data_IF_297056734298
#
_entry.id   IF_297056734298
#
_cell.length_a   1.000
_cell.length_b   1.000
_cell.length_c   1.000
_cell.angle_alpha   90.00
_cell.angle_beta   90.00
_cell.angle_gamma   90.00
#
_symmetry.space_group_name_H-M   'P 1'
#
loop_
_entity.id
_entity.type
_entity.pdbx_description
1 polymer ?
#
# COMPACT_ATOMS: atom_id res chain seq x y z
N UNK A 1 -31.49 -11.04 -12.39
CA UNK A 1 -30.94 -11.66 -10.95
C UNK A 1 -29.58 -11.49 -10.65
N UNK A 2 -29.20 -10.67 -9.95
CA UNK A 2 -28.03 -10.39 -9.49
C UNK A 2 -27.75 -11.00 -8.16
N UNK A 3 -26.83 -11.93 -7.94
CA UNK A 3 -26.72 -12.66 -7.09
C UNK A 3 -25.89 -11.60 -5.79
N UNK A 4 -26.56 -10.98 -4.98
CA UNK A 4 -25.90 -10.34 -4.16
C UNK A 4 -25.39 -11.15 -3.04
N UNK A 5 -24.40 -12.08 -3.26
CA UNK A 5 -22.91 -12.20 -2.20
C UNK A 5 -22.71 -11.28 -1.21
N UNK A 6 -22.44 -10.99 -0.61
CA UNK A 6 -22.40 -10.14 0.66
C UNK A 6 -20.98 -11.16 0.62
N UNK A 7 -19.87 -10.91 0.37
CA UNK A 7 -18.60 -11.35 1.18
C UNK A 7 -18.04 -11.50 1.54
N UNK A 8 -18.84 -10.34 3.20
CA UNK A 8 -18.41 -9.93 4.52
C UNK A 8 -19.31 -10.33 4.78
N UNK A 9 -19.02 -11.27 6.49
CA UNK A 9 -20.20 -11.46 7.37
C UNK A 9 -19.67 -11.26 8.37
N UNK A 10 -20.00 -10.56 9.21
CA UNK A 10 -20.26 -10.03 10.24
C UNK A 10 -20.79 -11.15 11.69
N UNK A 11 -19.62 -11.66 12.30
CA UNK A 11 -20.19 -11.73 13.83
C UNK A 11 -19.87 -11.70 14.97
N UNK A 12 -21.03 -11.16 15.95
CA UNK A 12 -20.62 -10.64 17.01
C UNK A 12 -20.79 -12.09 18.24
N UNK A 13 -19.96 -12.45 18.21
CA UNK A 13 -19.75 -13.28 19.43
C UNK A 13 -19.61 -12.73 20.91
N UNK A 14 -20.82 -12.72 21.71
CA UNK A 14 -20.38 -12.50 22.80
C UNK A 14 -20.04 -13.93 23.65
N UNK A 15 -19.11 -13.83 24.09
CA UNK A 15 -18.33 -15.17 24.68
C UNK A 15 -18.55 -14.22 26.15
N UNK A 16 -19.51 -14.80 27.18
CA UNK A 16 -19.44 -14.02 28.52
C UNK A 16 -19.22 -15.44 29.19
N UNK A 17 -17.69 -15.31 29.55
CA UNK A 17 -16.95 -16.26 30.80
C UNK A 17 -17.27 -15.57 31.59
N UNK A 18 -17.91 -16.35 32.63
CA UNK A 18 -18.58 -16.11 34.36
C UNK A 18 -16.70 -15.76 34.92
N UNK A 19 -16.31 -14.57 35.23
CA UNK A 19 -15.25 -14.64 36.42
C UNK A 19 -13.96 -13.67 36.46
N UNK A 20 -14.10 -13.55 34.63
CA UNK A 20 -12.83 -12.32 33.93
C UNK A 20 -13.17 -11.06 33.33
N UNK A 21 -12.55 -9.89 33.59
CA UNK A 21 -13.09 -9.06 32.63
C UNK A 21 -13.43 -9.32 31.47
N UNK A 22 -14.66 -8.46 31.10
CA UNK A 22 -15.67 -8.76 29.87
C UNK A 22 -14.41 -8.39 28.87
N UNK A 23 -13.99 -8.91 28.08
CA UNK A 23 -13.09 -9.33 26.92
C UNK A 23 -14.28 -9.35 25.63
N UNK A 24 -14.94 -8.10 25.44
CA UNK A 24 -15.64 -7.88 24.11
C UNK A 24 -14.80 -8.11 22.64
N UNK A 25 -15.20 -9.72 22.46
CA UNK A 25 -14.79 -10.03 21.13
C UNK A 25 -15.20 -10.60 19.98
N UNK A 26 -15.00 -10.21 18.92
CA UNK A 26 -16.51 -10.35 17.75
C UNK A 26 -15.35 -10.59 16.65
N UNK A 27 -15.71 -11.33 15.51
CA UNK A 27 -15.49 -11.87 14.26
C UNK A 27 -15.71 -11.08 13.38
N UNK A 28 -14.60 -10.45 12.35
CA UNK A 28 -14.81 -10.36 10.81
C UNK A 28 -14.42 -11.44 9.78
N UNK A 29 -15.64 -12.18 8.82
CA UNK A 29 -14.95 -13.19 7.93
C UNK A 29 -15.20 -12.58 6.68
N UNK A 30 -14.07 -12.92 6.06
CA UNK A 30 -14.05 -12.43 4.45
C UNK A 30 -13.40 -13.53 3.50
N UNK A 31 -14.17 -13.64 2.42
CA UNK A 31 -13.73 -14.66 1.45
C UNK A 31 -12.16 -14.23 0.72
N UNK A 32 -11.51 -15.20 0.78
CA UNK A 32 -10.37 -15.52 -0.06
C UNK A 32 -9.56 -15.01 -1.06
N UNK A 33 -10.70 -15.35 -2.09
CA UNK A 33 -10.56 -14.49 -3.24
C UNK A 33 -10.46 -13.06 -3.53
N UNK A 34 -11.31 -12.30 -2.23
CA UNK A 34 -11.09 -10.70 -2.36
C UNK A 34 -10.21 -10.21 -1.94
N UNK A 35 -9.31 -10.72 -0.46
CA UNK A 35 -7.84 -10.13 -0.08
C UNK A 35 -6.84 -11.58 -0.23
N UNK A 36 -5.87 -10.59 -0.35
CA UNK A 36 -4.35 -11.62 -0.40
C UNK A 36 -4.23 -12.13 1.16
N UNK A 37 -3.64 -12.85 1.61
CA UNK A 37 -3.38 -12.82 2.90
C UNK A 37 -2.14 -11.38 3.51
N UNK A 38 -1.35 -10.95 2.95
CA UNK A 38 -0.51 -10.11 3.26
C UNK A 38 -1.47 -8.66 3.11
N UNK A 39 -2.04 -8.98 2.53
CA UNK A 39 -3.13 -7.30 2.97
C UNK A 39 -3.93 -7.61 4.29
N UNK A 40 -4.04 -8.92 4.04
CA UNK A 40 -4.90 -9.01 6.02
C UNK A 40 -3.91 -8.98 6.71
N UNK A 41 -2.46 -9.58 6.58
CA UNK A 41 -1.49 -9.26 7.64
C UNK A 41 -1.36 -7.82 7.96
N UNK A 42 -1.08 -6.65 6.86
CA UNK A 42 -0.86 -5.39 7.17
C UNK A 42 -1.73 -4.41 7.53
N UNK A 43 -2.99 -5.18 7.45
CA UNK A 43 -4.19 -4.34 7.83
C UNK A 43 -4.26 -4.47 9.43
N UNK A 44 -4.47 -6.01 9.88
CA UNK A 44 -4.06 -6.37 11.26
C UNK A 44 -3.08 -5.63 12.29
N UNK A 45 -1.75 -5.62 11.51
CA UNK A 45 -0.58 -5.06 11.87
C UNK A 45 -1.01 -3.31 12.32
N UNK A 46 -1.98 -2.73 11.79
CA UNK A 46 -1.98 -1.87 12.26
C UNK A 46 -2.81 -1.70 13.29
N UNK A 47 -3.82 -2.30 13.49
CA UNK A 47 -4.55 -1.95 14.34
C UNK A 47 -4.28 -2.71 15.90
N UNK A 48 -2.89 -3.36 15.78
CA UNK A 48 -2.40 -4.25 17.12
C UNK A 48 -2.22 -3.25 18.13
N UNK A 49 -2.70 -2.03 18.06
CA UNK A 49 -2.15 -1.34 19.05
C UNK A 49 -3.48 -0.84 19.98
N UNK A 50 -4.80 -1.44 19.80
CA UNK A 50 -5.79 -0.99 19.48
C UNK A 50 -6.70 -2.04 20.33
N UNK A 51 -6.21 -3.61 19.62
CA UNK A 51 -6.63 -4.70 19.45
C UNK A 51 -5.94 -5.68 19.77
N UNK A 52 -6.01 -7.37 20.34
CA UNK A 52 -5.35 -8.41 20.30
C UNK A 52 -6.24 -8.67 19.04
N UNK A 53 -5.85 -9.44 18.30
CA UNK A 53 -5.96 -9.69 16.71
C UNK A 53 -5.47 -11.50 16.98
N UNK A 54 -6.51 -11.88 16.53
CA UNK A 54 -6.53 -13.46 16.15
C UNK A 54 -6.62 -13.48 14.94
N UNK A 55 -5.69 -14.43 13.94
CA UNK A 55 -6.15 -14.75 12.00
C UNK A 55 -6.36 -16.53 11.64
N UNK A 56 -7.61 -16.78 12.07
CA UNK A 56 -7.50 -18.44 11.08
C UNK A 56 -8.18 -18.09 9.91
N UNK A 57 -7.51 -19.68 9.41
CA UNK A 57 -8.04 -19.46 7.98
C UNK A 57 -8.72 -20.74 8.02
N UNK A 58 -9.67 -20.66 6.93
CA UNK A 58 -10.37 -22.11 6.30
C UNK A 58 -10.76 -22.35 5.39
N UNK A 59 -10.62 -23.23 4.35
CA UNK A 59 -10.07 -23.57 2.90
C UNK A 59 -10.66 -22.36 2.12
N UNK A 60 -12.32 -21.86 2.31
CA UNK A 60 -12.36 -20.60 1.51
C UNK A 60 -12.46 -19.51 1.90
N UNK A 61 -12.30 -19.00 3.30
CA UNK A 61 -12.46 -17.90 4.35
C UNK A 61 -11.29 -17.48 4.97
N UNK A 62 -10.67 -15.88 5.56
CA UNK A 62 -10.20 -15.62 6.72
C UNK A 62 -11.06 -15.11 7.46
N UNK A 63 -10.59 -15.67 8.55
CA UNK A 63 -11.51 -15.54 10.16
C UNK A 63 -10.47 -14.53 11.22
N UNK A 64 -11.18 -13.44 11.33
CA UNK A 64 -10.03 -12.50 12.13
C UNK A 64 -10.92 -12.09 13.37
N UNK A 65 -10.06 -12.65 14.64
CA UNK A 65 -11.42 -12.46 15.68
C UNK A 65 -10.63 -11.46 16.45
N UNK A 66 -11.39 -10.41 17.22
CA UNK A 66 -10.41 -8.74 17.41
C UNK A 66 -11.09 -9.05 19.37
N UNK A 67 -9.89 -8.30 19.70
CA UNK A 67 -10.13 -8.35 21.18
C UNK A 67 -9.91 -7.32 21.64
N UNK A 68 -10.84 -5.95 22.02
CA UNK A 68 -10.02 -4.52 21.94
C UNK A 68 -9.62 -4.45 23.20
N UNK A 69 -8.08 -3.70 23.82
CA UNK A 69 -7.96 -3.25 24.52
C UNK A 69 -8.12 -2.53 25.81
N UNK A 70 -8.97 -1.31 24.97
CA UNK A 70 -9.74 -0.82 25.51
C UNK A 70 -11.30 -0.91 26.04
N UNK A 71 -12.56 -0.78 26.96
CA UNK A 71 -13.68 -1.17 26.91
C UNK A 71 -14.63 -0.34 26.56
N UNK A 72 -14.47 0.82 26.19
CA UNK A 72 -14.86 1.80 25.85
C UNK A 72 -15.20 2.23 24.26
N UNK A 73 -14.82 1.37 23.75
CA UNK A 73 -14.59 1.33 22.10
C UNK A 73 -16.24 1.29 20.97
N UNK A 74 -16.69 1.80 20.41
CA UNK A 74 -16.93 1.74 19.39
C UNK A 74 -16.87 0.55 18.68
N UNK A 75 -17.74 -0.44 18.30
CA UNK A 75 -17.19 -1.32 17.69
C UNK A 75 -17.59 -1.80 16.32
N UNK A 76 -18.64 -0.88 15.98
CA UNK A 76 -18.48 -0.29 14.99
C UNK A 76 -17.99 0.59 13.31
N UNK A 77 -17.14 1.54 14.54
CA UNK A 77 -16.24 2.71 14.01
C UNK A 77 -15.15 1.50 13.96
N UNK A 78 -14.74 0.86 14.71
CA UNK A 78 -13.69 0.39 14.47
C UNK A 78 -13.46 -0.92 13.51
N UNK A 79 -14.57 -1.32 13.41
CA UNK A 79 -14.69 -2.25 11.73
C UNK A 79 -14.46 -1.45 10.79
N UNK A 80 -15.33 -0.38 10.47
CA UNK A 80 -15.57 0.14 9.61
C UNK A 80 -13.92 1.03 9.29
N UNK A 81 -13.23 1.32 10.16
CA UNK A 81 -12.17 1.49 10.30
C UNK A 81 -11.03 0.76 9.89
N UNK A 82 -11.26 -0.88 10.49
CA UNK A 82 -10.53 -1.90 9.47
C UNK A 82 -10.76 -2.21 8.57
N UNK A 83 -12.05 -2.29 8.01
CA UNK A 83 -12.56 -1.94 6.32
C UNK A 83 -11.22 -1.03 5.47
N UNK A 84 -11.96 -0.13 5.42
CA UNK A 84 -10.83 1.09 4.98
C UNK A 84 -9.45 1.26 4.91
N UNK A 85 -8.80 0.29 6.09
CA UNK A 85 -7.84 -0.38 6.17
C UNK A 85 -7.28 -1.28 5.25
N UNK A 86 -8.07 -2.27 5.30
CA UNK A 86 -8.20 -3.55 4.22
C UNK A 86 -7.90 -3.11 3.02
N UNK A 87 -8.94 -1.92 2.40
CA UNK A 87 -9.00 -1.82 0.97
C UNK A 87 -7.89 -0.74 0.74
N UNK A 88 -7.28 -0.06 1.80
CA UNK A 88 -6.21 1.41 1.81
C UNK A 88 -5.05 -0.03 1.44
N UNK A 89 -4.57 -1.05 2.26
CA UNK A 89 -3.58 -2.15 1.67
C UNK A 89 -3.73 -2.77 0.56
N UNK A 90 -4.67 -3.36 0.14
CA UNK A 90 -5.17 -3.63 -1.27
C UNK A 90 -4.34 -2.95 -2.52
N UNK A 91 -5.39 -1.70 -2.42
CA UNK A 91 -4.58 -0.84 -3.22
C UNK A 91 -2.79 -0.49 -3.46
N UNK A 92 -2.41 -0.58 -2.51
CA UNK A 92 -0.93 -0.54 -2.04
C UNK A 92 -0.31 -1.52 -2.63
N UNK A 93 -0.98 -2.98 -2.33
CA UNK A 93 -0.57 -4.11 -3.41
C UNK A 93 -0.81 -3.76 -4.67
N UNK A 94 -1.50 -3.50 -5.13
CA UNK A 94 -1.88 -3.92 -6.28
C UNK A 94 -1.34 -2.39 -7.33
N UNK A 95 -0.68 -0.95 -6.77
CA UNK A 95 0.17 -0.03 -7.00
C UNK A 95 1.91 -0.70 -6.74
N UNK A 96 1.88 -2.09 -5.71
CA UNK A 96 3.35 -2.03 -5.69
C UNK A 96 3.44 -3.57 -6.74
N UNK A 97 2.75 -4.22 -7.60
CA UNK A 97 2.71 -5.19 -7.98
C UNK A 97 3.07 -4.21 -10.05
N UNK A 98 2.36 -3.08 -9.69
CA UNK A 98 2.36 -2.54 -10.95
C UNK A 98 3.11 -1.75 -11.27
N UNK A 99 4.27 -1.19 -10.26
CA UNK A 99 5.48 -0.58 -10.10
C UNK A 99 6.52 -0.78 -9.74
N UNK A 100 6.82 -2.23 -9.15
CA UNK A 100 7.70 -3.01 -8.15
C UNK A 100 8.76 -3.22 -9.36
N UNK A 101 8.70 -3.84 -10.51
CA UNK A 101 10.12 -3.99 -11.69
C UNK A 101 10.22 -2.35 -11.86
N UNK A 102 9.69 -1.36 -12.37
CA UNK A 102 10.35 -0.29 -12.53
C UNK A 102 11.12 0.35 -11.47
N UNK A 103 10.60 0.03 -10.27
CA UNK A 103 11.15 0.88 -8.97
C UNK A 103 12.76 -0.06 -8.61
N UNK A 104 12.57 -1.62 -8.97
CA UNK A 104 13.86 -2.32 -9.41
C UNK A 104 14.75 -1.94 -10.23
N UNK A 105 14.25 -1.41 -11.43
CA UNK A 105 15.28 -1.42 -12.55
C UNK A 105 15.78 0.33 -12.24
N UNK A 106 14.88 1.61 -12.19
CA UNK A 106 15.72 2.49 -11.29
C UNK A 106 16.71 2.36 -10.20
N UNK A 107 16.19 1.34 -9.01
CA UNK A 107 17.52 1.89 -7.80
C UNK A 107 18.57 0.79 -8.29
N UNK A 108 18.61 -0.33 -9.22
CA UNK A 108 19.68 -0.81 -9.84
C UNK A 108 20.65 0.14 -10.82
N UNK A 109 19.80 0.83 -11.74
CA UNK A 109 20.59 2.04 -12.32
C UNK A 109 21.40 2.97 -11.37
N UNK A 110 20.77 3.22 -10.22
CA UNK A 110 21.21 4.04 -9.79
C UNK A 110 22.58 4.00 -8.68
N UNK A 111 22.24 2.45 -8.43
CA UNK A 111 23.65 1.69 -7.32
C UNK A 111 24.75 1.52 -8.48
N UNK A 112 24.02 0.91 -9.68
CA UNK A 112 25.18 0.76 -10.73
C UNK A 112 25.87 2.20 -11.20
N UNK A 113 25.61 3.40 -11.18
CA UNK A 113 26.30 4.67 -11.02
C UNK A 113 26.95 5.14 -10.03
N UNK A 114 26.87 4.48 -9.01
CA UNK A 114 28.17 4.66 -8.24
C UNK A 114 28.91 4.08 -7.88
N UNK A 115 28.81 2.88 -8.84
CA UNK A 115 30.00 1.90 -8.57
C UNK A 115 30.71 1.70 -10.25
N UNK A 116 30.65 2.96 -10.96
CA UNK A 116 31.20 3.33 -11.75
C UNK A 116 33.14 3.95 -11.63
N UNK A 117 33.94 3.05 -11.65
CA UNK A 117 35.17 3.70 -11.82
C UNK A 117 35.44 4.69 -12.82
N UNK A 118 36.64 5.07 -12.20
CA UNK A 118 36.77 6.52 -13.52
C UNK A 118 37.19 5.64 -14.65
N UNK A 119 36.75 4.66 -15.31
CA UNK A 119 36.59 4.42 -16.74
C UNK A 119 35.14 5.03 -17.53
N UNK A 120 34.18 5.23 -16.91
CA UNK A 120 33.23 5.26 -17.57
C UNK A 120 33.24 6.18 -19.11
N UNK A 121 32.60 4.99 -19.63
CA UNK A 121 32.12 4.93 -21.44
C UNK A 121 31.67 6.45 -21.55
N UNK A 122 30.70 7.03 -20.27
CA UNK A 122 29.75 8.12 -20.50
C UNK A 122 30.99 9.35 -20.20
N UNK A 123 31.91 9.54 -19.93
CA UNK A 123 33.30 10.31 -19.52
C UNK A 123 33.72 10.15 -20.82
N UNK A 124 33.84 9.63 -21.64
CA UNK A 124 34.05 9.65 -22.89
C UNK A 124 33.18 10.78 -23.81
N UNK A 125 31.80 10.48 -23.54
CA UNK A 125 31.31 11.00 -24.26
C UNK A 125 31.13 12.58 -23.53
N UNK A 126 30.92 12.35 -22.85
CA UNK A 126 30.76 14.34 -21.83
C UNK A 126 32.38 15.03 -22.48
N UNK A 127 33.30 13.99 -22.44
CA UNK A 127 34.67 14.51 -23.02
C UNK A 127 34.72 15.01 -24.67
N UNK A 128 33.81 14.34 -25.39
CA UNK A 128 33.68 14.75 -26.84
C UNK A 128 32.70 15.93 -26.59
N UNK A 129 32.81 16.78 -26.01
CA UNK A 129 31.99 18.19 -25.98
C UNK A 129 31.28 18.51 -27.68
N UNK A 130 30.08 18.02 -27.84
CA UNK A 130 29.16 18.40 -28.58
C UNK A 130 28.83 19.98 -28.18
N UNK A 131 29.99 20.63 -28.91
CA UNK A 131 29.63 22.05 -28.51
C UNK A 131 27.94 22.29 -28.99
N UNK A 132 27.51 22.32 -27.88
CA UNK A 132 25.98 22.89 -27.63
C UNK A 132 25.91 23.86 -28.21
N UNK A 133 26.17 24.92 -29.39
CA UNK A 133 25.82 26.09 -29.23
C UNK A 133 25.39 26.83 -28.61
N UNK A 134 25.57 27.74 -27.71
CA UNK A 134 24.89 28.23 -26.81
C UNK A 134 23.55 29.18 -27.41
N UNK A 135 23.67 29.12 -28.58
CA UNK A 135 22.35 29.93 -29.53
C UNK A 135 21.13 28.86 -28.92
N UNK A 136 21.30 27.44 -29.64
CA UNK A 136 20.56 26.56 -29.79
C UNK A 136 20.14 26.37 -28.27
N UNK A 137 20.54 26.27 -27.57
CA UNK A 137 20.21 26.16 -25.96
C UNK A 137 19.70 27.61 -25.46
N UNK A 138 19.44 28.37 -25.92
CA UNK A 138 18.88 29.78 -25.81
C UNK A 138 17.63 29.61 -26.24
N UNK A 139 17.92 29.14 -27.72
CA UNK A 139 16.27 28.93 -28.43
C UNK A 139 15.51 27.80 -27.63
N UNK A 140 15.99 26.93 -27.20
CA UNK A 140 15.44 26.01 -26.87
C UNK A 140 14.38 26.57 -25.55
N UNK A 141 15.32 27.12 -24.89
CA UNK A 141 14.97 27.70 -22.75
C UNK A 141 13.98 28.89 -24.14
N UNK A 142 14.10 29.84 -24.68
CA UNK A 142 12.77 30.60 -24.81
C UNK A 142 11.98 30.25 -25.58
N UNK A 143 11.57 28.89 -26.31
CA UNK A 143 10.86 28.55 -26.67
C UNK A 143 9.93 27.78 -25.40
N UNK A 144 10.16 27.27 -24.56
CA UNK A 144 9.55 26.61 -23.61
C UNK A 144 9.36 28.18 -22.64
N UNK A 145 9.16 29.31 -22.34
CA UNK A 145 9.36 30.18 -21.77
C UNK A 145 8.02 30.58 -22.62
N UNK A 146 8.46 31.35 -23.59
CA UNK A 146 7.09 31.69 -24.51
C UNK A 146 5.76 30.71 -24.10
N UNK A 147 5.87 29.58 -24.68
CA UNK A 147 4.90 28.76 -24.20
C UNK A 147 3.60 28.70 -23.23
N UNK A 148 4.08 29.05 -21.93
CA UNK A 148 4.13 29.50 -20.77
C UNK A 148 2.97 30.71 -20.63
N UNK A 149 3.56 31.89 -21.37
CA UNK A 149 3.47 33.23 -21.03
C UNK A 149 1.70 33.16 -22.42
N UNK A 150 1.97 32.36 -23.36
CA UNK A 150 0.96 32.60 -24.12
C UNK A 150 -0.70 31.91 -23.85
N UNK A 151 -0.56 31.36 -22.76
CA UNK A 151 -1.82 30.63 -22.07
C UNK A 151 -2.55 31.00 -20.65
N UNK A 152 -2.27 32.34 -20.51
CA UNK A 152 -2.85 33.04 -19.47
C UNK A 152 -3.62 34.54 -19.47
#
# INVERSE_FOLDING_TARGET
>A
MFPTKNNITYELTYISNEGDSQMNKFSFTVTKGMYLPQVILKAAYAFIKDAYIHIDETPDTWIINFSLKNDAGNYAAFMGEFENELISQAVRWNVYQQTHTLRELLMARAMTSTMIDDNDPMERIAGDQADIDENELNSILTNWFDSYEKKN
#
